data_IF_014602540519
#
_entry.id   IF_014602540519
#
_cell.length_a   1.000
_cell.length_b   1.000
_cell.length_c   1.000
_cell.angle_alpha   90.00
_cell.angle_beta   90.00
_cell.angle_gamma   90.00
#
_symmetry.space_group_name_H-M   'P 1'
#
loop_
_entity.id
_entity.type
_entity.pdbx_description
1 polymer ?
#
# COMPACT_ATOMS: atom_id res chain seq x y z
N UNK A 1 3.64 -25.72 -30.40
CA UNK A 1 3.79 -24.79 -29.53
C UNK A 1 2.88 -24.36 -28.46
N UNK A 2 4.04 -24.00 -26.87
CA UNK A 2 4.00 -24.31 -25.33
C UNK A 2 3.18 -23.13 -25.20
N UNK A 3 1.71 -23.52 -24.86
CA UNK A 3 0.77 -22.33 -23.78
C UNK A 3 1.71 -21.48 -22.58
N UNK A 4 2.41 -21.97 -21.90
CA UNK A 4 2.72 -21.93 -20.87
C UNK A 4 4.02 -20.74 -20.74
N UNK A 5 4.70 -20.56 -21.35
CA UNK A 5 5.40 -19.49 -21.48
C UNK A 5 4.88 -18.06 -21.45
N UNK A 6 4.00 -17.87 -22.27
CA UNK A 6 3.22 -17.07 -22.35
C UNK A 6 2.21 -16.43 -20.60
N UNK A 7 1.93 -17.37 -19.94
CA UNK A 7 1.14 -17.12 -18.79
C UNK A 7 2.09 -16.68 -17.92
N UNK A 8 3.36 -17.06 -17.64
CA UNK A 8 4.29 -16.47 -16.69
C UNK A 8 4.39 -15.45 -17.09
N UNK A 9 5.28 -14.80 -17.89
CA UNK A 9 5.63 -13.49 -18.24
C UNK A 9 4.37 -12.24 -18.30
N UNK A 10 3.20 -12.70 -18.59
CA UNK A 10 1.68 -11.82 -18.14
C UNK A 10 1.06 -11.66 -16.44
N UNK A 11 1.86 -13.21 -16.02
CA UNK A 11 1.36 -12.64 -14.11
C UNK A 11 2.73 -11.34 -13.87
N UNK A 12 3.46 -11.57 -14.11
CA UNK A 12 4.62 -11.25 -13.40
C UNK A 12 4.39 -9.21 -14.33
N UNK A 13 4.09 -8.97 -15.76
CA UNK A 13 3.07 -7.65 -15.67
C UNK A 13 2.74 -7.10 -14.97
N UNK A 14 1.54 -8.08 -14.63
CA UNK A 14 0.54 -7.47 -13.71
C UNK A 14 0.50 -6.89 -12.53
N UNK A 15 1.15 -8.06 -12.10
CA UNK A 15 1.99 -7.48 -10.10
C UNK A 15 2.88 -6.33 -10.48
N UNK A 16 3.59 -6.29 -11.37
CA UNK A 16 4.17 -4.41 -11.70
C UNK A 16 3.15 -3.44 -11.81
N UNK A 17 2.67 -3.81 -12.90
CA UNK A 17 1.53 -2.80 -12.78
C UNK A 17 0.77 -2.26 -11.91
N UNK A 18 0.58 -3.33 -10.46
CA UNK A 18 0.13 -3.10 -8.84
C UNK A 18 0.69 -2.61 -8.47
N UNK A 19 2.29 -2.65 -8.30
CA UNK A 19 2.71 -2.29 -7.90
C UNK A 19 3.16 -0.77 -8.07
N UNK A 20 3.05 -0.11 -9.57
CA UNK A 20 3.56 1.14 -9.68
C UNK A 20 2.00 2.07 -9.55
N UNK A 21 1.34 1.54 -9.56
CA UNK A 21 -0.52 2.18 -8.97
C UNK A 21 -0.20 2.24 -7.27
N UNK A 22 0.11 0.92 -6.36
CA UNK A 22 0.49 1.10 -5.12
C UNK A 22 0.89 2.45 -4.80
N UNK A 23 2.69 2.23 -5.49
CA UNK A 23 3.58 3.44 -5.51
C UNK A 23 2.87 4.93 -5.51
N UNK A 24 2.17 5.05 -7.09
CA UNK A 24 1.44 5.77 -6.71
C UNK A 24 0.35 6.91 -5.67
N UNK A 25 0.11 5.93 -5.12
CA UNK A 25 -1.27 6.06 -4.08
C UNK A 25 0.04 6.43 -2.75
N UNK A 26 0.67 5.70 -2.78
CA UNK A 26 1.58 6.25 -1.11
C UNK A 26 2.22 7.61 -1.47
N UNK A 27 2.51 8.00 -2.64
CA UNK A 27 3.13 9.61 -2.90
C UNK A 27 2.21 10.38 -2.48
N UNK A 28 0.49 10.12 -2.95
CA UNK A 28 0.05 11.07 -2.79
C UNK A 28 -0.78 11.10 -1.29
N UNK A 29 -0.79 9.77 -0.41
CA UNK A 29 -1.11 9.70 0.61
C UNK A 29 -0.06 10.39 1.61
N UNK A 30 1.71 11.04 0.94
CA UNK A 30 2.07 11.60 2.07
C UNK A 30 1.39 13.21 2.34
N UNK A 31 0.44 13.69 1.26
CA UNK A 31 0.09 14.96 1.37
C UNK A 31 -0.80 15.30 1.71
N UNK A 32 -1.84 14.15 1.19
CA UNK A 32 -3.52 14.82 0.41
C UNK A 32 -4.10 13.36 1.56
N UNK A 33 -5.33 13.77 2.86
CA UNK A 33 -6.11 13.32 3.61
C UNK A 33 -6.63 12.07 2.30
N UNK A 34 -6.76 10.67 3.30
CA UNK A 34 -7.01 9.21 2.84
C UNK A 34 -8.45 9.73 2.00
N UNK A 35 -9.51 10.53 2.56
CA UNK A 35 -10.85 10.22 2.53
C UNK A 35 -10.61 10.99 1.11
N UNK A 36 -9.89 12.09 0.66
CA UNK A 36 -9.82 13.10 -0.86
C UNK A 36 -8.72 12.52 -1.56
N UNK A 37 -8.49 11.10 -1.49
CA UNK A 37 -7.30 10.31 -2.71
C UNK A 37 -8.62 10.06 -3.43
N UNK A 38 -8.77 10.14 -4.86
CA UNK A 38 -9.77 9.97 -5.79
C UNK A 38 -8.77 8.60 -6.66
N UNK A 39 -9.60 7.54 -7.00
CA UNK A 39 -9.02 6.91 -8.40
C UNK A 39 -8.53 7.76 -9.63
N UNK A 40 -9.10 8.61 -10.17
CA UNK A 40 -8.41 9.64 -11.14
C UNK A 40 -6.89 10.16 -10.59
N UNK A 41 -6.84 10.75 -9.10
CA UNK A 41 -5.74 11.33 -9.07
C UNK A 41 -4.50 10.11 -9.03
N UNK A 42 -5.10 8.83 -8.64
CA UNK A 42 -3.94 7.74 -8.36
C UNK A 42 -3.47 7.34 -10.17
N UNK A 43 -4.59 7.48 -10.85
CA UNK A 43 -4.97 7.54 -12.36
C UNK A 43 -3.37 8.48 -12.89
N UNK A 44 -3.54 9.41 -12.69
CA UNK A 44 -2.66 10.53 -12.83
C UNK A 44 -1.60 10.41 -12.86
N UNK A 45 -1.53 10.36 -11.17
CA UNK A 45 -0.19 9.83 -10.90
C UNK A 45 0.74 8.69 -11.07
N UNK A 46 -0.01 7.73 -11.35
CA UNK A 46 0.17 6.74 -12.16
C UNK A 46 0.59 6.57 -13.70
N UNK A 47 0.38 7.19 -14.34
CA UNK A 47 0.21 7.23 -15.65
C UNK A 47 -0.17 6.50 -16.37
N UNK A 48 -1.68 6.26 -16.25
CA UNK A 48 -2.59 4.80 -16.67
C UNK A 48 -3.77 6.04 -16.66
N UNK A 49 -4.89 5.00 -17.83
CA UNK A 49 -6.00 5.26 -18.23
C UNK A 49 -6.28 4.56 -16.92
N UNK A 50 -7.67 4.84 -16.15
CA UNK A 50 -8.93 4.58 -15.20
C UNK A 50 -9.38 3.32 -15.82
N UNK A 51 -9.29 2.61 -17.08
CA UNK A 51 -9.77 1.23 -17.10
C UNK A 51 -8.38 0.04 -16.72
N UNK A 52 -7.45 0.98 -16.62
CA UNK A 52 -6.31 0.16 -16.56
C UNK A 52 -6.25 0.06 -15.01
N UNK A 53 -6.92 0.99 -14.57
CA UNK A 53 -6.94 0.52 -12.57
C UNK A 53 -8.00 -0.28 -12.39
N UNK A 54 -9.26 -0.35 -13.15
CA UNK A 54 -10.29 -1.40 -12.72
C UNK A 54 -9.65 -2.63 -13.19
N UNK A 55 -8.98 -2.81 -14.11
CA UNK A 55 -7.96 -3.97 -14.76
C UNK A 55 -7.81 -4.96 -13.54
N UNK A 56 -7.02 -3.73 -12.08
CA UNK A 56 -6.51 -4.58 -11.74
C UNK A 56 -6.71 -4.53 -9.75
N UNK A 57 -7.97 -3.05 -9.81
CA UNK A 57 -8.58 -3.40 -8.60
C UNK A 57 -10.02 -2.69 -8.35
N UNK A 58 -10.74 -3.57 -7.79
CA UNK A 58 -11.81 -2.74 -7.89
C UNK A 58 -12.56 -0.96 -7.63
N UNK A 59 -11.51 -1.20 -6.49
CA UNK A 59 -11.73 0.47 -5.62
C UNK A 59 -10.04 1.03 -4.91
N UNK A 60 -10.52 2.04 -4.62
CA UNK A 60 -8.99 2.19 -3.75
C UNK A 60 -9.15 1.34 -2.37
N UNK A 61 -10.00 0.70 -2.02
CA UNK A 61 -10.24 -0.46 -0.76
C UNK A 61 -9.05 -1.41 -1.27
N UNK A 62 -9.39 -2.06 -1.95
CA UNK A 62 -8.86 -3.42 -2.53
C UNK A 62 -7.36 -2.74 -2.78
N UNK A 63 -7.55 -1.46 -3.59
CA UNK A 63 -6.15 -1.13 -3.60
C UNK A 63 -5.19 -1.29 -2.21
N UNK A 64 -5.83 -0.15 -0.90
CA UNK A 64 -5.57 -0.10 0.45
C UNK A 64 -5.37 -1.76 0.79
N UNK A 65 -6.04 -2.50 0.63
CA UNK A 65 -6.03 -4.41 1.04
C UNK A 65 -4.52 -4.48 0.32
N UNK A 66 -4.44 -4.50 -0.98
CA UNK A 66 -3.10 -5.31 -1.69
C UNK A 66 -1.69 -4.76 -0.91
N UNK A 67 -1.81 -3.63 -0.79
CA UNK A 67 -0.99 -2.53 -0.23
C UNK A 67 0.12 -3.00 1.50
N UNK A 68 -1.24 -2.90 2.05
CA UNK A 68 -1.60 -3.55 3.66
C UNK A 68 -0.79 -4.53 3.94
N UNK A 69 -1.65 -5.37 3.35
CA UNK A 69 -0.59 -6.91 3.07
C UNK A 69 0.71 -7.13 2.74
N UNK A 70 1.28 -6.40 1.79
CA UNK A 70 2.77 -6.28 1.63
C UNK A 70 3.52 -5.35 2.52
N UNK A 71 2.69 -4.47 3.19
CA UNK A 71 3.30 -4.12 4.33
C UNK A 71 3.53 -4.93 5.33
N UNK A 72 2.30 -5.26 5.62
CA UNK A 72 2.59 -6.09 6.89
C UNK A 72 3.88 -7.44 6.74
N UNK A 73 3.64 -8.06 5.45
CA UNK A 73 4.79 -9.14 5.42
C UNK A 73 5.78 -8.53 5.36
N UNK A 74 6.17 -7.71 5.29
CA UNK A 74 8.16 -6.70 5.45
C UNK A 74 7.33 -6.63 7.23
N UNK A 75 7.28 -6.13 8.02
CA UNK A 75 6.98 -5.89 9.26
C UNK A 75 7.67 -7.34 10.59
N UNK A 76 6.91 -8.01 9.94
CA UNK A 76 6.78 -9.05 11.14
C UNK A 76 6.73 -10.61 10.03
N UNK A 77 8.18 -10.54 9.64
CA UNK A 77 8.83 -12.31 8.83
C UNK A 77 8.21 -13.30 9.57
N UNK A 78 7.69 -14.09 8.64
CA UNK A 78 6.53 -15.46 8.75
C UNK A 78 7.10 -16.39 9.70
N UNK A 79 8.59 -16.45 10.20
CA UNK A 79 9.52 -16.99 11.11
C UNK A 79 9.40 -16.41 12.58
N UNK A 80 8.99 -15.53 12.87
CA UNK A 80 9.13 -14.59 13.63
C UNK A 80 7.61 -15.15 14.44
N UNK A 81 8.08 -16.28 16.17
CA UNK A 81 6.90 -16.24 17.12
C UNK A 81 7.39 -15.13 18.19
N UNK A 82 8.28 -13.91 18.35
CA UNK A 82 8.68 -13.76 19.06
C UNK A 82 8.59 -12.28 18.58
N UNK A 83 7.82 -11.31 19.40
CA UNK A 83 7.50 -10.10 18.80
C UNK A 83 8.56 -8.89 20.18
N UNK A 84 9.39 -9.66 20.73
CA UNK A 84 10.49 -8.99 21.23
C UNK A 84 11.65 -9.28 20.45
N UNK A 85 11.94 -9.98 19.63
CA UNK A 85 12.99 -10.44 18.58
C UNK A 85 13.47 -8.66 18.10
N UNK A 86 14.70 -8.63 18.10
CA UNK A 86 15.59 -7.49 18.08
C UNK A 86 15.09 -6.88 16.51
N UNK A 87 15.30 -7.81 15.62
CA UNK A 87 14.93 -7.64 13.87
C UNK A 87 13.37 -6.89 14.09
N UNK A 88 12.42 -7.04 15.13
CA UNK A 88 10.84 -6.74 14.80
C UNK A 88 11.37 -4.95 15.25
N UNK A 89 11.83 -4.93 15.88
CA UNK A 89 12.13 -2.96 16.25
C UNK A 89 13.04 -2.54 15.31
N UNK A 90 13.89 -3.44 14.96
CA UNK A 90 14.92 -3.14 13.37
C UNK A 90 13.50 -2.68 12.56
N UNK A 91 12.64 -3.61 11.91
CA UNK A 91 12.25 -3.56 11.08
C UNK A 91 11.17 -2.61 11.28
N UNK A 92 10.26 -2.47 12.24
CA UNK A 92 9.66 -1.16 13.04
C UNK A 92 10.35 0.27 12.36
N UNK A 93 11.52 -0.07 13.29
CA UNK A 93 11.99 1.60 12.90
C UNK A 93 12.01 1.91 11.69
N UNK A 94 12.70 1.34 10.93
CA UNK A 94 12.67 1.44 9.12
C UNK A 94 11.60 1.35 8.42
N UNK A 95 10.17 1.25 9.15
CA UNK A 95 9.33 1.13 8.52
C UNK A 95 8.51 2.44 8.97
N UNK A 96 8.95 2.89 10.19
CA UNK A 96 8.46 4.15 11.30
C UNK A 96 9.02 5.42 9.96
N UNK A 97 10.31 5.26 9.91
CA UNK A 97 11.36 6.25 9.22
C UNK A 97 10.96 6.40 7.80
N UNK A 98 10.67 5.39 6.86
CA UNK A 98 10.34 5.16 5.48
C UNK A 98 8.89 6.19 4.91
N UNK A 99 7.68 5.74 6.13
CA UNK A 99 6.72 5.83 6.28
C UNK A 99 5.85 7.05 6.76
N UNK A 100 7.18 7.81 7.63
CA UNK A 100 6.90 8.80 8.42
C UNK A 100 5.69 10.23 8.21
N UNK A 101 5.95 10.49 6.74
CA UNK A 101 5.10 11.51 6.28
C UNK A 101 3.71 10.51 6.12
N UNK A 102 3.26 9.79 5.33
CA UNK A 102 2.06 9.02 5.27
C UNK A 102 1.72 8.50 7.18
N UNK A 103 2.36 8.39 7.68
CA UNK A 103 1.81 8.13 9.18
C UNK A 103 1.61 9.63 9.94
N UNK A 104 1.83 10.31 9.67
CA UNK A 104 1.85 12.06 10.28
C UNK A 104 0.54 12.18 9.19
N UNK A 105 -0.02 12.16 8.25
CA UNK A 105 -1.36 12.20 7.37
C UNK A 105 -2.40 11.79 7.67
N UNK A 106 -1.30 10.17 7.87
CA UNK A 106 -3.19 9.03 8.43
C UNK A 106 -3.13 9.83 9.68
N UNK A 107 -3.18 10.57 10.89
CA UNK A 107 -3.14 10.85 12.02
C UNK A 107 -3.92 11.85 11.72
N UNK A 108 -3.70 12.91 10.73
CA UNK A 108 -4.75 14.16 10.42
C UNK A 108 -6.40 13.75 10.17
N UNK A 109 -6.20 12.53 9.64
CA UNK A 109 -7.55 11.78 9.14
C UNK A 109 -8.99 11.79 10.08
N UNK A 110 -9.43 12.19 9.93
CA UNK A 110 -11.15 11.98 10.86
C UNK A 110 -11.12 11.18 11.84
N UNK A 111 -10.77 9.98 11.19
CA UNK A 111 -10.96 8.41 11.36
C UNK A 111 -10.18 8.02 12.57
N UNK A 112 -8.86 8.27 12.65
CA UNK A 112 -7.40 8.11 13.47
C UNK A 112 -7.69 9.04 14.67
N UNK A 113 -8.37 10.19 14.59
CA UNK A 113 -8.19 10.81 15.50
C UNK A 113 -9.80 10.34 16.63
N UNK A 114 -10.23 10.02 15.94
CA UNK A 114 -11.86 9.52 16.62
C UNK A 114 -11.10 7.93 17.88
N UNK A 115 -10.67 7.43 17.11
CA UNK A 115 -9.85 6.46 17.37
C UNK A 115 -8.85 6.49 18.67
N UNK A 116 -8.05 7.27 18.72
CA UNK A 116 -7.42 8.07 19.65
C UNK A 116 -7.87 8.72 20.86
N UNK A 117 -9.06 9.26 20.49
CA UNK A 117 -9.42 10.15 21.54
C UNK A 117 -10.10 8.51 22.20
N UNK A 118 -10.70 7.63 21.88
CA UNK A 118 -11.89 6.73 22.43
C UNK A 118 -11.01 6.15 23.51
N UNK A 119 -9.53 6.17 22.98
CA UNK A 119 -8.37 5.17 24.08
C UNK A 119 -7.96 5.92 25.26
N UNK A 120 -8.69 6.98 25.96
CA UNK A 120 -8.84 7.95 27.00
C UNK A 120 -9.73 7.87 27.85
#
# INVERSE_FOLDING_TARGET
MPKEFSSTKRIHSQERKRDSIWSAFLILLEDIPLEKISVQDICDKALIHRTTFYNHFYDVYDLISFGTQKLTASLVPADISDFTDERVSENLSNFIIKYRKILLNLQKTSFVRDLLIFSQ
#
